data_IF_521567205606
#
_entry.id   IF_521567205606
#
_cell.length_a   1.000
_cell.length_b   1.000
_cell.length_c   1.000
_cell.angle_alpha   90.00
_cell.angle_beta   90.00
_cell.angle_gamma   90.00
#
_symmetry.space_group_name_H-M   'P 1'
#
loop_
_entity.id
_entity.type
_entity.pdbx_description
1 polymer ?
#
# COMPACT_ATOMS: atom_id res chain seq x y z
N UNK A 1 -14.37 7.69 9.75
CA UNK A 1 -13.53 7.50 9.92
C UNK A 1 -13.28 6.17 9.53
N UNK A 2 -14.20 5.23 9.30
CA UNK A 2 -13.32 3.57 8.90
C UNK A 2 -12.82 4.57 7.59
N UNK A 3 -12.98 5.06 6.46
CA UNK A 3 -13.06 5.20 4.80
C UNK A 3 -11.52 5.77 4.88
N UNK A 4 -11.16 6.56 5.94
CA UNK A 4 -10.22 7.39 6.04
C UNK A 4 -9.04 6.31 6.55
N UNK A 5 -9.06 5.27 6.94
CA UNK A 5 -8.09 4.42 7.46
C UNK A 5 -7.78 3.55 6.31
N UNK A 6 -8.77 3.04 5.69
CA UNK A 6 -8.56 1.73 5.13
C UNK A 6 -7.49 3.13 3.60
N UNK A 7 -7.50 4.42 3.28
CA UNK A 7 -6.96 4.91 2.12
C UNK A 7 -5.70 5.43 2.46
N UNK A 8 -5.16 5.52 3.90
CA UNK A 8 -4.12 5.80 4.11
C UNK A 8 -3.06 4.12 4.84
N UNK A 9 -4.07 3.04 4.67
CA UNK A 9 -3.28 1.83 4.96
C UNK A 9 -1.88 0.90 3.92
N UNK A 10 -1.93 1.63 2.92
CA UNK A 10 -0.50 1.24 2.16
C UNK A 10 0.61 1.98 2.97
N UNK A 11 0.33 2.80 3.14
CA UNK A 11 1.39 4.37 4.04
C UNK A 11 1.73 3.61 5.39
N UNK A 12 1.00 3.06 5.91
CA UNK A 12 1.04 2.55 7.37
C UNK A 12 1.83 1.14 6.83
N UNK A 13 1.15 0.42 5.96
CA UNK A 13 1.97 -0.67 5.86
C UNK A 13 3.21 -0.88 5.51
N UNK A 14 3.55 0.32 4.75
CA UNK A 14 5.17 0.53 4.12
C UNK A 14 5.81 0.91 5.57
N UNK A 15 5.47 1.89 5.77
CA UNK A 15 6.48 2.31 7.09
C UNK A 15 6.56 1.51 8.37
N UNK A 16 5.46 0.65 8.51
CA UNK A 16 5.43 -0.36 9.96
C UNK A 16 6.93 -1.75 9.33
N UNK A 17 6.94 -1.91 7.98
CA UNK A 17 7.75 -3.50 7.10
C UNK A 17 8.96 -2.44 6.87
N UNK A 18 8.89 -1.26 6.68
CA UNK A 18 10.86 -1.20 5.88
C UNK A 18 10.86 -0.35 6.84
N UNK A 19 10.27 0.48 8.14
CA UNK A 19 11.25 1.20 9.08
C UNK A 19 12.01 0.01 9.64
N UNK A 20 11.68 -0.60 10.44
CA UNK A 20 12.65 -1.69 11.01
C UNK A 20 13.62 -2.50 10.36
N UNK A 21 13.18 -2.98 8.77
CA UNK A 21 14.36 -3.20 7.67
C UNK A 21 15.05 -1.79 7.53
N UNK A 22 14.88 -0.98 7.29
CA UNK A 22 16.05 -0.12 7.16
C UNK A 22 17.13 0.02 8.17
N UNK A 23 16.68 0.39 9.39
CA UNK A 23 17.45 0.02 10.37
C UNK A 23 18.33 -0.66 10.47
N UNK A 24 17.64 -2.47 10.61
CA UNK A 24 18.27 -3.76 10.06
C UNK A 24 19.43 -3.47 9.25
N UNK A 25 19.27 -2.67 8.07
CA UNK A 25 20.70 -2.63 6.97
C UNK A 25 21.39 -2.22 7.45
N UNK A 26 21.03 -0.90 8.29
CA UNK A 26 21.72 0.56 8.08
C UNK A 26 22.54 -0.10 9.32
N UNK A 27 22.78 -0.83 10.31
CA UNK A 27 23.09 -1.16 11.64
C UNK A 27 23.82 -2.53 11.30
N UNK A 28 23.37 -3.63 10.96
CA UNK A 28 23.65 -4.66 10.35
C UNK A 28 24.01 -5.12 9.01
N UNK A 29 24.89 -4.36 8.03
CA UNK A 29 24.88 -4.42 6.60
C UNK A 29 25.91 -5.79 6.20
N UNK A 30 26.37 -6.51 7.43
CA UNK A 30 27.35 -7.32 7.41
C UNK A 30 26.05 -8.89 6.73
N UNK A 31 25.09 -8.69 7.74
CA UNK A 31 24.66 -9.92 8.13
C UNK A 31 23.47 -9.88 6.34
N UNK A 32 23.73 -9.17 5.78
CA UNK A 32 22.63 -9.11 4.38
C UNK A 32 23.15 -9.81 3.12
N UNK A 33 24.70 -9.79 3.40
CA UNK A 33 25.37 -10.62 2.63
C UNK A 33 25.85 -11.94 2.84
N UNK A 34 26.08 -13.06 2.49
CA UNK A 34 27.03 -13.67 3.20
C UNK A 34 28.66 -13.85 2.87
N UNK A 35 28.66 -12.63 1.89
CA UNK A 35 30.12 -12.75 1.58
C UNK A 35 30.72 -11.30 0.69
N UNK A 36 30.47 -10.31 1.55
CA UNK A 36 30.42 -9.21 0.47
C UNK A 36 31.78 -8.59 1.05
N UNK A 37 32.22 -7.85 -0.05
CA UNK A 37 33.58 -7.19 -0.19
C UNK A 37 33.24 -5.70 0.51
N UNK A 38 33.80 -5.35 1.24
CA UNK A 38 33.46 -4.09 1.97
C UNK A 38 33.08 -3.06 1.68
N UNK A 39 33.06 -3.06 -0.20
CA UNK A 39 31.85 -1.88 -0.78
C UNK A 39 30.55 -2.12 -0.65
N UNK A 40 30.66 -3.46 -0.59
CA UNK A 40 29.01 -3.88 -0.92
C UNK A 40 28.23 -3.53 0.85
N UNK A 41 29.16 -3.31 1.55
CA UNK A 41 28.28 -2.75 3.08
C UNK A 41 27.77 -0.88 2.95
N UNK A 42 29.39 -0.07 2.28
CA UNK A 42 28.60 1.11 1.78
C UNK A 42 27.24 1.41 1.24
N UNK A 43 27.14 0.47 0.15
CA UNK A 43 26.05 0.31 -0.71
C UNK A 43 24.87 -0.19 0.21
N UNK A 44 24.81 -1.26 0.84
CA UNK A 44 23.92 -1.69 1.58
C UNK A 44 23.81 -0.79 2.88
N UNK A 45 24.01 0.48 3.32
CA UNK A 45 24.12 1.37 4.11
C UNK A 45 22.94 2.84 3.27
N UNK A 46 23.66 3.00 2.00
CA UNK A 46 23.33 3.51 1.02
C UNK A 46 21.41 3.16 1.02
N UNK A 47 21.00 2.53 0.43
CA UNK A 47 19.85 1.51 0.22
C UNK A 47 18.94 1.48 1.65
N UNK A 48 19.83 1.62 2.46
CA UNK A 48 18.89 1.48 4.18
C UNK A 48 18.88 2.74 4.20
N UNK A 49 19.04 3.81 3.73
CA UNK A 49 19.14 5.42 3.93
C UNK A 49 18.01 5.88 3.54
N UNK A 50 17.45 5.42 1.73
CA UNK A 50 16.88 5.39 0.84
C UNK A 50 15.73 4.58 1.18
N UNK A 51 15.34 3.16 1.92
CA UNK A 51 13.96 2.88 2.51
C UNK A 51 13.82 3.84 3.59
N UNK A 52 14.77 4.07 4.50
CA UNK A 52 14.33 4.94 5.78
C UNK A 52 13.50 6.18 4.83
N UNK A 53 14.04 6.86 3.75
CA UNK A 53 13.41 7.97 3.67
C UNK A 53 11.98 7.79 2.36
N UNK A 54 12.13 6.48 1.98
CA UNK A 54 10.81 6.39 1.94
C UNK A 54 9.46 5.96 2.83
N UNK A 55 10.31 5.35 3.81
CA UNK A 55 9.61 5.32 5.75
C UNK A 55 8.91 6.86 5.75
N UNK A 56 9.67 7.88 5.84
CA UNK A 56 9.65 9.13 6.14
C UNK A 56 8.15 9.63 4.83
N UNK A 57 8.53 9.84 3.77
CA UNK A 57 7.16 10.09 2.70
C UNK A 57 6.24 9.09 3.13
N UNK A 58 6.42 8.06 3.42
CA UNK A 58 5.18 7.31 3.66
C UNK A 58 4.39 8.12 5.02
N UNK A 59 4.88 7.91 6.00
CA UNK A 59 4.82 8.54 7.45
C UNK A 59 4.28 10.46 6.88
N UNK A 60 4.40 10.79 5.73
CA UNK A 60 3.80 12.08 5.72
C UNK A 60 2.22 11.77 5.10
N UNK A 61 2.43 10.82 4.00
CA UNK A 61 1.18 10.59 3.40
C UNK A 61 -0.02 9.67 4.40
N UNK A 62 0.48 8.89 5.21
CA UNK A 62 -0.23 8.39 6.20
C UNK A 62 -0.92 9.46 7.30
N UNK A 63 -0.56 10.51 7.58
CA UNK A 63 -1.11 11.46 8.41
C UNK A 63 -1.81 12.82 7.88
N UNK A 64 -1.65 12.58 6.40
CA UNK A 64 -2.26 13.65 5.77
C UNK A 64 -3.73 13.41 5.32
N UNK A 65 -4.70 13.90 4.83
CA UNK A 65 -5.86 13.37 4.09
C UNK A 65 -5.41 13.10 2.59
N UNK A 66 -5.76 11.94 2.16
CA UNK A 66 -5.68 11.05 1.09
C UNK A 66 -6.31 12.32 -0.26
N UNK A 67 -5.79 12.61 -1.12
CA UNK A 67 -5.00 13.11 -2.36
C UNK A 67 -4.95 12.37 -3.67
N UNK A 68 -5.14 12.92 -4.46
CA UNK A 68 -4.33 12.60 -6.22
C UNK A 68 -2.89 11.79 -5.70
N UNK A 69 -1.93 13.11 -5.41
CA UNK A 69 -0.89 12.66 -5.15
C UNK A 69 -0.63 11.64 -4.22
N UNK A 70 -1.57 11.40 -3.16
CA UNK A 70 -1.20 10.33 -2.22
C UNK A 70 -1.35 8.85 -3.07
N UNK A 71 -2.28 8.89 -4.10
CA UNK A 71 -2.48 7.33 -4.60
C UNK A 71 -1.40 7.45 -5.70
N UNK A 72 -0.84 8.33 -6.21
CA UNK A 72 0.02 8.45 -7.45
C UNK A 72 1.43 8.05 -6.24
N UNK A 73 1.55 8.37 -5.09
CA UNK A 73 2.26 7.70 -4.29
C UNK A 73 2.72 6.30 -3.83
N UNK A 74 1.66 5.86 -3.59
CA UNK A 74 0.76 4.85 -2.97
C UNK A 74 1.27 3.64 -4.32
N UNK A 75 0.89 3.86 -5.69
CA UNK A 75 0.97 3.59 -6.86
C UNK A 75 2.58 2.95 -7.15
N UNK A 76 3.33 4.13 -6.63
CA UNK A 76 4.79 4.53 -6.82
C UNK A 76 5.63 3.52 -5.92
N UNK A 77 5.28 3.35 -4.23
CA UNK A 77 5.43 2.30 -3.27
C UNK A 77 4.84 0.75 -3.97
N UNK A 78 3.93 0.25 -4.43
CA UNK A 78 3.43 -0.81 -4.33
C UNK A 78 4.53 -1.20 -5.71
N UNK A 79 5.18 -0.17 -6.89
CA UNK A 79 5.93 -0.72 -7.58
C UNK A 79 7.17 -1.28 -7.11
N UNK A 80 7.57 -0.45 -6.15
CA UNK A 80 8.59 -0.99 -5.19
C UNK A 80 8.47 -1.93 -4.19
N UNK A 81 7.75 -2.66 -3.95
CA UNK A 81 7.17 -4.27 -3.26
C UNK A 81 7.52 -5.25 -4.37
N UNK A 82 7.20 -5.05 -5.70
CA UNK A 82 7.84 -5.79 -6.44
C UNK A 82 8.63 -6.60 -6.68
N UNK A 83 9.93 -5.39 -6.24
CA UNK A 83 11.63 -6.21 -5.66
C UNK A 83 11.61 -7.30 -4.99
N UNK A 84 11.07 -6.53 -3.75
CA UNK A 84 11.28 -7.67 -2.60
C UNK A 84 10.36 -9.17 -3.36
N UNK A 85 9.14 -9.08 -3.47
CA UNK A 85 8.32 -9.89 -4.36
C UNK A 85 9.26 -11.33 -5.38
N UNK A 86 9.20 -10.20 -6.17
CA UNK A 86 10.43 -11.27 -6.69
C UNK A 86 11.70 -11.86 -6.39
N UNK A 87 12.30 -11.18 -5.51
CA UNK A 87 13.64 -11.64 -4.45
C UNK A 87 12.88 -12.75 -3.63
N UNK A 88 11.61 -12.55 -3.25
CA UNK A 88 10.94 -14.02 -2.45
C UNK A 88 10.69 -15.06 -2.99
N UNK A 89 9.92 -14.82 -3.96
CA UNK A 89 9.65 -16.10 -5.00
C UNK A 89 11.23 -17.04 -5.45
N UNK A 90 12.24 -16.05 -5.60
CA UNK A 90 13.46 -16.60 -6.75
C UNK A 90 13.86 -17.49 -5.79
N UNK A 91 13.46 -17.40 -4.39
CA UNK A 91 14.34 -18.16 -2.71
C UNK A 91 13.88 -18.67 -2.81
N UNK A 92 12.45 -18.96 -2.52
CA UNK A 92 11.18 -19.76 -2.71
C UNK A 92 11.44 -21.03 -3.66
N UNK A 93 11.60 -20.86 -4.80
CA UNK A 93 11.58 -21.59 -6.29
C UNK A 93 12.85 -22.16 -6.28
N UNK A 94 14.21 -21.68 -6.16
CA UNK A 94 15.26 -21.76 -5.94
C UNK A 94 15.78 -22.67 -5.03
N UNK A 95 15.24 -23.08 -4.17
CA UNK A 95 15.25 -24.37 -3.50
C UNK A 95 17.12 -24.16 -2.56
N UNK A 96 17.49 -23.01 -2.07
CA UNK A 96 18.04 -22.53 -1.24
C UNK A 96 17.97 -22.90 0.04
N UNK A 97 18.34 -24.18 0.38
CA UNK A 97 18.34 -24.43 1.51
C UNK A 97 19.37 -23.78 2.44
N UNK A 98 19.37 -22.66 3.45
CA UNK A 98 20.02 -22.19 3.64
C UNK A 98 20.82 -21.17 3.05
N UNK A 99 20.20 -19.61 3.73
CA UNK A 99 21.14 -18.48 3.94
C UNK A 99 20.09 -17.05 4.35
N UNK A 100 20.26 -16.95 5.74
CA UNK A 100 19.23 -15.81 5.58
C UNK A 100 18.36 -15.79 7.24
N UNK A 101 19.44 -15.71 8.16
CA UNK A 101 18.58 -15.21 9.93
C UNK A 101 18.15 -13.85 9.74
N UNK A 102 17.47 -13.60 8.74
CA UNK A 102 16.64 -12.21 8.67
C UNK A 102 15.30 -12.32 9.58
N UNK A 103 14.97 -11.47 10.12
CA UNK A 103 13.79 -11.20 10.67
C UNK A 103 12.66 -11.57 9.79
N UNK A 104 11.99 -13.01 9.47
CA UNK A 104 11.08 -13.72 8.52
C UNK A 104 11.92 -14.51 7.87
N UNK A 105 11.54 -15.92 7.66
CA UNK A 105 12.09 -16.17 6.29
C UNK A 105 11.18 -16.15 5.44
N UNK A 106 11.70 -16.65 4.00
CA UNK A 106 11.76 -16.46 2.51
C UNK A 106 9.68 -16.37 2.64
N UNK A 107 9.27 -17.43 3.12
CA UNK A 107 7.68 -17.33 2.90
C UNK A 107 7.18 -15.94 3.35
N UNK A 108 7.68 -15.75 4.84
CA UNK A 108 7.10 -14.55 5.77
C UNK A 108 7.57 -13.02 4.67
N UNK A 109 8.49 -13.08 4.04
CA UNK A 109 8.41 -12.01 3.13
C UNK A 109 7.86 -11.94 1.78
N UNK A 110 7.47 -12.80 1.24
CA UNK A 110 6.37 -13.32 0.06
C UNK A 110 4.99 -12.62 0.75
N UNK A 111 4.95 -13.13 1.63
CA UNK A 111 3.30 -12.71 2.51
C UNK A 111 3.82 -11.22 2.79
N UNK A 112 4.20 -10.69 3.51
CA UNK A 112 4.50 -9.76 4.05
C UNK A 112 4.25 -8.74 2.63
N UNK A 113 5.25 -8.59 1.65
CA UNK A 113 5.41 -7.67 0.90
C UNK A 113 4.08 -8.21 -0.59
N UNK A 114 3.77 -9.06 -0.48
CA UNK A 114 2.72 -9.54 -1.36
C UNK A 114 1.39 -8.64 -0.47
N UNK A 115 1.20 -8.87 0.81
CA UNK A 115 0.21 -7.97 0.80
C UNK A 115 -0.05 -6.70 0.93
N UNK A 116 1.68 -6.42 1.13
CA UNK A 116 1.97 -4.49 0.73
C UNK A 116 1.43 -4.08 -0.83
N UNK A 117 2.04 -5.10 -1.52
CA UNK A 117 1.52 -4.89 -3.60
C UNK A 117 0.08 -5.00 -3.28
N UNK A 118 -0.46 -5.43 -2.65
CA UNK A 118 -1.65 -5.67 -3.25
C UNK A 118 -2.79 -4.62 -2.29
N UNK A 119 -2.51 -3.84 -1.08
CA UNK A 119 -3.53 -3.31 -0.91
C UNK A 119 -3.20 -1.71 -1.14
N UNK A 120 -1.67 -1.62 -1.74
CA UNK A 120 -1.14 -0.60 -2.42
C UNK A 120 -1.83 -0.52 -4.29
N UNK A 121 -1.53 -1.58 -4.17
CA UNK A 121 -2.19 -1.84 -6.10
C UNK A 121 -3.32 -1.26 -5.85
N UNK A 122 -4.61 -1.67 -4.82
CA UNK A 122 -6.27 -1.93 -5.06
C UNK A 122 -6.40 -0.20 -4.97
N UNK A 123 -5.65 0.71 -4.42
CA UNK A 123 -5.75 1.96 -4.48
C UNK A 123 -5.51 2.22 -5.77
N UNK A 124 -4.59 1.98 -6.62
CA UNK A 124 -4.23 2.47 -8.19
C UNK A 124 -5.80 1.88 -8.73
N UNK A 125 -6.14 0.66 -8.79
CA UNK A 125 -7.10 0.36 -9.50
C UNK A 125 -8.47 1.15 -9.28
N UNK A 126 -8.68 1.81 -7.96
CA UNK A 126 -10.20 2.24 -7.47
C UNK A 126 -9.58 3.43 -8.72
N UNK A 127 -8.48 4.35 -8.93
CA UNK A 127 -8.31 5.52 -9.77
C UNK A 127 -8.44 5.45 -11.17
N UNK A 128 -7.85 4.09 -11.82
CA UNK A 128 -7.80 3.94 -12.99
C UNK A 128 -10.02 3.92 -13.60
N UNK A 129 -10.63 2.61 -12.56
CA UNK A 129 -11.74 2.80 -12.60
C UNK A 129 -12.32 3.98 -12.50
N UNK A 130 -12.08 4.87 -11.48
CA UNK A 130 -12.60 6.07 -11.42
C UNK A 130 -12.17 7.33 -12.75
N UNK A 131 -10.99 7.01 -13.25
CA UNK A 131 -10.91 7.81 -14.31
C UNK A 131 -11.33 7.35 -15.77
N UNK A 132 -11.69 6.11 -16.03
CA UNK A 132 -12.13 5.46 -16.91
C UNK A 132 -14.37 5.80 -17.28
N UNK A 133 -14.62 5.93 -15.68
CA UNK A 133 -16.07 6.24 -15.56
C UNK A 133 -16.49 7.85 -15.71
N UNK A 134 -15.20 8.44 -15.30
CA UNK A 134 -15.82 10.16 -15.37
C UNK A 134 -15.42 10.17 -17.10
N UNK A 135 -14.68 9.72 -17.54
CA UNK A 135 -14.19 9.79 -19.01
C UNK A 135 -15.54 9.37 -19.92
N UNK A 136 -16.15 8.21 -19.51
CA UNK A 136 -17.20 7.72 -20.02
C UNK A 136 -18.41 8.50 -19.89
N UNK A 137 -18.64 9.05 -18.79
CA UNK A 137 -19.30 10.10 -18.53
C UNK A 137 -19.72 11.69 -19.05
N UNK A 138 -18.59 12.22 -18.75
CA UNK A 138 -18.42 12.83 -20.16
C UNK A 138 -18.23 12.59 -21.59
N UNK A 139 -18.01 11.38 -21.88
CA UNK A 139 -18.63 11.41 -23.55
C UNK A 139 -20.00 11.28 -23.36
N UNK A 140 -20.57 10.53 -22.73
CA UNK A 140 -22.42 10.16 -23.03
C UNK A 140 -23.04 11.67 -22.93
N UNK A 141 -22.37 12.75 -21.93
CA UNK A 141 -23.05 13.70 -21.88
C UNK A 141 -22.73 14.80 -23.02
N UNK A 142 -21.49 14.48 -23.83
CA UNK A 142 -21.31 15.06 -24.91
C UNK A 142 -22.26 14.72 -26.31
N UNK A 143 -22.51 13.72 -26.15
CA UNK A 143 -23.25 12.40 -26.95
C UNK A 143 -24.88 12.85 -26.81
N UNK A 144 -25.06 13.71 -25.92
CA UNK A 144 -26.92 14.29 -25.84
C UNK A 144 -27.31 12.66 -25.44
N UNK A 145 -26.85 11.81 -24.67
CA UNK A 145 -27.04 10.55 -23.82
C UNK A 145 -27.44 10.83 -22.52
N UNK A 146 -27.11 11.38 -21.78
CA UNK A 146 -27.61 11.74 -20.77
C UNK A 146 -28.76 13.14 -20.77
N UNK A 147 -29.78 12.88 -21.17
CA UNK A 147 -30.47 13.93 -20.81
C UNK A 147 -30.72 13.69 -19.50
N UNK A 148 -31.02 14.84 -18.51
CA UNK A 148 -31.13 15.25 -17.04
C UNK A 148 -32.01 14.26 -16.89
N UNK A 149 -31.09 13.52 -15.88
CA UNK A 149 -31.79 12.78 -14.60
C UNK A 149 -32.63 13.86 -13.84
N UNK A 150 -34.02 13.84 -13.82
CA UNK A 150 -34.92 15.03 -13.05
C UNK A 150 -34.20 15.05 -11.27
N UNK A 151 -33.74 16.21 -11.24
CA UNK A 151 -33.83 16.78 -9.88
C UNK A 151 -34.92 16.42 -8.80
N UNK A 152 -34.78 15.19 -8.43
CA UNK A 152 -36.73 15.36 -7.92
C UNK A 152 -36.98 13.53 -7.81
N UNK A 153 -35.86 12.67 -7.28
CA UNK A 153 -36.55 11.37 -6.60
C UNK A 153 -35.91 11.17 -5.16
N UNK A 154 -36.71 11.54 -4.21
CA UNK A 154 -37.07 11.03 -2.84
C UNK A 154 -35.87 11.75 -1.44
N UNK A 155 -36.05 12.57 -0.74
CA UNK A 155 -35.91 12.39 0.50
C UNK A 155 -37.17 11.51 1.34
N UNK A 156 -36.37 10.63 1.75
CA UNK A 156 -37.63 10.17 3.45
C UNK A 156 -36.84 8.72 3.44
N UNK A 157 -36.89 8.13 4.71
CA UNK A 157 -37.32 8.59 5.88
C UNK A 157 -36.49 8.89 7.31
N UNK A 158 -36.33 9.83 8.40
CA UNK A 158 -36.27 8.97 9.83
C UNK A 158 -37.05 7.98 10.59
N UNK A 159 -36.57 6.50 10.23
CA UNK A 159 -37.03 5.89 11.30
C UNK A 159 -36.41 5.97 12.69
N UNK A 160 -37.47 6.53 13.23
CA UNK A 160 -37.56 6.03 14.89
C UNK A 160 -37.49 4.92 15.12
N UNK A 161 -36.44 3.95 16.04
CA UNK A 161 -37.38 2.67 16.59
C UNK A 161 -37.05 3.16 18.07
N UNK A 162 -37.91 3.37 18.73
CA UNK A 162 -38.47 3.77 19.41
C UNK A 162 -39.64 1.88 20.48
N UNK A 163 -39.04 1.41 20.98
CA UNK A 163 -39.87 0.12 21.94
C UNK A 163 -39.66 -1.25 21.66
N UNK A 164 -38.67 -1.47 22.89
CA UNK A 164 -39.02 -2.87 23.42
C UNK A 164 -39.11 -2.22 24.71
N UNK A 165 -40.44 -2.60 25.18
CA UNK A 165 -40.89 -2.95 26.43
C UNK A 165 -40.21 -4.27 27.08
N UNK A 166 -39.68 -4.10 28.41
CA UNK A 166 -39.72 -5.47 29.34
C UNK A 166 -40.28 -4.95 30.24
N UNK A 167 -41.50 -5.51 30.60
CA UNK A 167 -41.53 -5.99 32.14
C UNK A 167 -41.22 -7.29 32.51
N UNK A 168 -40.41 -7.02 33.92
CA UNK A 168 -40.19 -8.29 34.51
C UNK A 168 -38.63 -8.12 35.42
#
# INVERSE_FOLDING_TARGET
MAATILSTLPFWLHLLIELPASLNFFLNPAEQLSSAAPQAHALVRQYAVLLFASSLVALIFATRQVDRTSRNVAGALAVYHLAPLVRAVSRVFGGGIGYGKGLGGPWIHLAVHGLCFDVSFETVEEELLSHENKAKGKMLSRMGLITKLPKGFAKSPSRGMTFFDSDD
#
